data_IF_685944882575
#
_entry.id   IF_685944882575
#
_cell.length_a   1.000
_cell.length_b   1.000
_cell.length_c   1.000
_cell.angle_alpha   90.00
_cell.angle_beta   90.00
_cell.angle_gamma   90.00
#
_symmetry.space_group_name_H-M   'P 1'
#
loop_
_entity.id
_entity.type
_entity.pdbx_description
1 polymer ?
#
# COMPACT_ATOMS: atom_id res chain seq x y z
N UNK A 1 -7.67 -1.87 -0.49
CA UNK A 1 -6.88 -1.56 1.01
C UNK A 1 -8.11 -0.81 1.82
N UNK A 2 -9.48 -0.55 1.58
CA UNK A 2 -10.30 -0.22 1.87
C UNK A 2 -10.39 1.75 1.88
N UNK A 3 -11.27 2.29 2.02
CA UNK A 3 -11.53 3.56 1.55
C UNK A 3 -10.80 4.64 2.34
N UNK A 4 -10.52 4.06 3.12
CA UNK A 4 -9.24 5.34 4.38
C UNK A 4 -7.92 4.06 4.12
N UNK A 5 -7.56 2.97 3.57
CA UNK A 5 -6.78 2.30 3.99
C UNK A 5 -5.96 1.70 4.69
N UNK A 6 -7.30 1.01 5.18
CA UNK A 6 -6.92 0.28 6.88
C UNK A 6 -7.16 -1.42 6.75
N UNK A 7 -6.84 -1.44 5.39
CA UNK A 7 -6.63 -3.42 5.19
C UNK A 7 -8.05 -3.73 4.77
N UNK A 8 -9.21 -3.32 4.95
CA UNK A 8 -10.63 -3.62 5.21
C UNK A 8 -11.55 -3.49 4.42
N UNK A 9 -10.95 -3.39 2.94
CA UNK A 9 -11.96 -3.08 1.90
C UNK A 9 -12.79 -4.47 1.64
N UNK A 10 -14.19 -4.21 0.57
CA UNK A 10 -14.90 -5.16 0.49
C UNK A 10 -14.41 -6.43 -0.04
N UNK A 11 -13.35 -6.60 -1.02
CA UNK A 11 -12.51 -7.58 -1.16
C UNK A 11 -11.55 -8.12 -0.64
N UNK A 12 -11.48 -7.81 0.91
CA UNK A 12 -9.90 -8.11 1.79
C UNK A 12 -10.52 -9.63 2.21
N UNK A 13 -11.84 -10.12 2.40
CA UNK A 13 -12.52 -11.24 3.04
C UNK A 13 -12.08 -12.61 2.22
N UNK A 14 -11.79 -12.51 1.00
CA UNK A 14 -11.28 -12.97 0.34
C UNK A 14 -9.94 -13.30 -0.19
N UNK A 15 -8.66 -12.86 0.20
CA UNK A 15 -7.32 -12.34 0.45
C UNK A 15 -6.88 -12.67 1.25
N UNK A 16 -5.80 -13.96 1.00
CA UNK A 16 -4.72 -14.20 1.98
C UNK A 16 -3.63 -14.37 1.16
N UNK A 17 -2.26 -13.80 1.96
CA UNK A 17 -2.41 -12.79 3.17
C UNK A 17 -3.68 -11.65 3.05
N UNK A 18 -4.47 -10.93 4.16
CA UNK A 18 -5.21 -9.70 3.90
C UNK A 18 -4.24 -8.84 3.23
N UNK A 19 -5.03 -7.80 2.62
CA UNK A 19 -4.19 -6.19 2.02
C UNK A 19 -3.47 -5.57 3.23
N UNK A 20 -2.41 -5.23 2.80
CA UNK A 20 -2.09 -4.15 3.86
C UNK A 20 -2.10 -3.32 4.62
N UNK A 21 -2.44 -2.89 5.75
CA UNK A 21 -3.24 -1.67 6.27
C UNK A 21 -2.11 -0.82 6.72
N UNK A 22 -2.49 0.20 5.69
CA UNK A 22 -1.54 1.46 6.00
C UNK A 22 -1.69 2.37 7.27
N UNK A 23 -2.19 2.42 7.71
CA UNK A 23 -2.89 3.11 9.03
C UNK A 23 -1.40 2.23 10.22
N UNK A 24 -1.40 0.99 9.84
CA UNK A 24 -0.35 0.79 11.43
C UNK A 24 1.16 1.24 11.05
N UNK A 25 1.13 2.54 11.87
CA UNK A 25 2.81 3.15 11.94
C UNK A 25 3.60 2.32 12.04
N UNK A 26 3.72 1.17 12.95
CA UNK A 26 4.94 0.13 13.70
C UNK A 26 5.31 -0.31 12.20
N UNK A 27 4.74 -0.82 11.15
CA UNK A 27 4.73 -1.45 9.99
C UNK A 27 5.08 -0.63 9.12
N UNK A 28 4.03 0.59 9.09
CA UNK A 28 4.81 1.06 7.65
C UNK A 28 6.08 2.12 8.02
N UNK A 29 6.62 1.93 9.25
CA UNK A 29 7.76 2.43 9.40
C UNK A 29 8.76 1.80 9.16
N UNK A 30 8.74 0.37 9.01
CA UNK A 30 9.90 -0.01 8.81
C UNK A 30 9.60 -0.63 7.02
N UNK A 31 8.81 -0.61 6.33
CA UNK A 31 8.61 -0.46 4.87
C UNK A 31 9.06 0.47 4.53
N UNK A 32 10.24 0.44 3.17
CA UNK A 32 10.65 1.54 2.76
C UNK A 32 9.91 2.15 1.45
N UNK A 33 10.19 3.65 1.03
CA UNK A 33 9.39 4.01 -0.15
C UNK A 33 9.76 2.91 -1.54
N UNK A 34 11.59 2.81 -1.60
CA UNK A 34 11.59 1.85 -2.63
C UNK A 34 11.12 0.64 -2.58
N UNK A 35 10.85 -0.04 -1.73
CA UNK A 35 10.44 -1.60 -0.97
C UNK A 35 8.62 -1.28 -1.58
N UNK A 36 7.79 -0.06 -1.40
CA UNK A 36 6.46 0.18 -1.64
C UNK A 36 6.71 0.59 -3.62
N UNK A 37 7.63 1.09 -3.76
CA UNK A 37 7.66 1.39 -5.28
C UNK A 37 7.63 0.16 -6.21
N UNK A 38 8.69 -1.15 -5.73
CA UNK A 38 9.13 -2.48 -5.99
C UNK A 38 7.40 -2.92 -6.13
N UNK A 39 6.80 -3.68 -4.98
CA UNK A 39 5.66 -3.92 -4.49
C UNK A 39 4.53 -3.53 -5.87
N UNK A 40 4.43 -1.86 -5.61
CA UNK A 40 3.38 -1.47 -6.67
C UNK A 40 3.74 -1.67 -8.31
N UNK A 41 5.22 -1.70 -8.96
CA UNK A 41 5.62 -1.91 -10.10
C UNK A 41 5.40 -3.57 -10.13
N UNK A 42 5.61 -4.37 -9.95
CA UNK A 42 5.83 -5.46 -9.89
C UNK A 42 4.65 -6.84 -9.06
N UNK A 43 4.06 -6.02 -8.09
CA UNK A 43 3.27 -7.06 -7.06
C UNK A 43 3.87 -7.72 -5.94
N UNK A 44 3.25 -8.43 -5.35
CA UNK A 44 3.77 -8.92 -3.92
C UNK A 44 3.22 -10.75 -4.20
N UNK A 45 4.65 -11.49 -5.03
CA UNK A 45 4.07 -12.75 -4.67
C UNK A 45 3.50 -13.74 -3.70
N UNK A 46 2.78 -14.70 -4.18
CA UNK A 46 2.25 -15.37 -3.08
C UNK A 46 0.70 -14.40 -2.40
N UNK A 47 0.25 -13.28 -2.76
CA UNK A 47 -0.70 -12.65 -2.02
C UNK A 47 -1.73 -11.85 -3.31
N UNK A 48 -3.19 -11.05 -2.95
CA UNK A 48 -4.06 -11.03 -3.68
C UNK A 48 -3.38 -9.88 -4.27
N UNK A 49 -2.06 -9.15 -4.32
CA UNK A 49 -1.33 -7.75 -4.99
C UNK A 49 -0.82 -8.13 -6.78
N UNK A 50 -1.77 -7.66 -7.85
CA UNK A 50 -1.08 -7.46 -9.14
C UNK A 50 0.35 -7.04 -9.02
N UNK A 51 0.58 -6.77 -10.00
CA UNK A 51 1.48 -5.95 -10.88
C UNK A 51 0.85 -4.54 -11.43
N UNK A 52 1.32 -3.39 -11.20
CA UNK A 52 1.01 -2.76 -11.86
C UNK A 52 1.63 -1.52 -13.22
N UNK A 53 2.53 -2.78 -13.76
CA UNK A 53 3.57 -2.13 -14.74
C UNK A 53 3.41 -1.02 -15.85
N UNK A 54 2.15 -0.66 -16.03
CA UNK A 54 1.77 0.16 -16.77
C UNK A 54 1.46 1.88 -16.21
N UNK A 55 2.01 1.47 -14.80
CA UNK A 55 2.03 2.97 -14.44
C UNK A 55 3.25 3.65 -14.57
N UNK A 56 3.44 4.49 -14.64
CA UNK A 56 4.60 5.83 -14.66
C UNK A 56 5.44 5.94 -13.42
N UNK A 57 6.79 5.70 -13.32
CA UNK A 57 7.43 5.93 -12.25
C UNK A 57 7.28 6.77 -11.02
N UNK A 58 6.94 8.07 -12.06
CA UNK A 58 5.72 9.55 -11.34
C UNK A 58 4.54 8.91 -10.47
N UNK A 59 3.92 8.29 -11.57
CA UNK A 59 2.51 7.79 -10.70
C UNK A 59 2.67 6.67 -9.80
N UNK A 60 3.68 6.26 -9.90
CA UNK A 60 3.89 5.36 -8.31
C UNK A 60 4.43 6.33 -7.39
N UNK A 61 5.23 7.25 -7.65
CA UNK A 61 5.83 7.74 -6.29
C UNK A 61 4.70 8.97 -5.91
N UNK A 62 3.65 9.71 -6.87
CA UNK A 62 2.35 10.21 -6.49
C UNK A 62 1.80 9.05 -5.40
N UNK A 63 1.12 7.88 -6.05
CA UNK A 63 0.59 6.82 -4.70
C UNK A 63 1.54 6.72 -3.25
N UNK A 64 2.74 6.72 -3.72
CA UNK A 64 3.55 6.32 -1.61
C UNK A 64 3.40 7.92 -1.39
N UNK A 65 3.36 8.58 -1.64
CA UNK A 65 3.45 9.88 -0.82
C UNK A 65 1.91 9.54 -0.34
N UNK A 66 0.71 9.50 -1.65
CA UNK A 66 -0.53 9.68 -0.70
C UNK A 66 -0.91 8.71 0.31
N UNK A 67 -0.07 7.25 -0.18
CA UNK A 67 -0.42 6.34 1.12
C UNK A 67 0.95 6.17 2.68
N UNK A 68 1.63 7.62 2.14
CA UNK A 68 2.34 7.83 3.44
C UNK A 68 1.44 8.94 4.38
N UNK A 69 0.34 9.22 3.80
CA UNK A 69 -0.46 10.23 4.65
C UNK A 69 -1.52 9.82 5.44
N UNK A 70 -1.57 8.08 5.64
CA UNK A 70 -2.29 7.47 6.06
C UNK A 70 -1.77 7.18 7.61
N UNK A 71 -0.69 6.91 7.39
CA UNK A 71 0.13 6.65 9.29
C UNK A 71 1.03 7.34 9.79
N UNK A 72 0.82 8.70 8.70
CA UNK A 72 1.10 10.17 10.03
C UNK A 72 0.07 10.50 10.48
N UNK A 73 0.33 11.24 11.94
CA UNK A 73 -0.80 11.98 12.77
C UNK A 73 -1.06 12.98 12.19
N UNK A 74 -2.55 13.15 11.79
CA UNK A 74 -3.00 14.61 11.36
C UNK A 74 -2.54 16.03 12.09
N UNK A 75 -1.85 16.54 12.06
CA UNK A 75 -1.56 17.82 12.09
C UNK A 75 -2.88 18.61 12.43
N UNK A 76 -3.73 18.41 13.51
CA UNK A 76 -4.65 19.55 13.85
C UNK A 76 -4.22 20.99 13.78
#
# INVERSE_FOLDING_TARGET
HGVNGNGLGIMAQGLNPPPRNFKCKETMNQVSDGQLFWIIRNGSPGTGMPAFKYLKDEQIWQIIHYLRKFSKPRYR
#
